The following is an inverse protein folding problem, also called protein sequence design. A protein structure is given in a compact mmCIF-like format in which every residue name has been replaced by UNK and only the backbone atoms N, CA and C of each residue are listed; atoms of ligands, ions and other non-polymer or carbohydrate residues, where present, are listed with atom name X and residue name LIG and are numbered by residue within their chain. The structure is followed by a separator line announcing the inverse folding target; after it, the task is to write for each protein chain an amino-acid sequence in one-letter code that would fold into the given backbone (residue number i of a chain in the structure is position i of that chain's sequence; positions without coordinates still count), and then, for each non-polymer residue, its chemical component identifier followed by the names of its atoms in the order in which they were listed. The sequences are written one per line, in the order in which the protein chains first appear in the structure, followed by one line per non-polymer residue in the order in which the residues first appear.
data_IF_800540116571
#
_entry.id   IF_800540116571
#
_cell.length_a   1.000
_cell.length_b   1.000
_cell.length_c   1.000
_cell.angle_alpha   90.00
_cell.angle_beta   90.00
_cell.angle_gamma   90.00
#
_symmetry.space_group_name_H-M   'P 1'
#
loop_
_entity.id
_entity.type
_entity.pdbx_description
1 polymer ?
2 non-polymer ?
3 water ?
#
# COMPACT_ATOMS: atom_id res chain seq x y z
N UNK A 3 27.52 -25.54 8.46
CA UNK A 3 27.53 -24.21 9.15
C UNK A 3 28.14 -23.12 8.27
N UNK A 4 29.32 -23.42 7.73
CA UNK A 4 30.03 -22.55 6.78
C UNK A 4 29.16 -22.02 5.62
N UNK A 5 28.44 -22.92 4.96
CA UNK A 5 27.52 -22.56 3.85
C UNK A 5 26.35 -21.73 4.34
N UNK A 6 25.79 -22.14 5.47
CA UNK A 6 24.61 -21.49 6.04
C UNK A 6 24.93 -20.07 6.51
N UNK A 7 26.06 -19.90 7.20
CA UNK A 7 26.46 -18.57 7.68
C UNK A 7 26.81 -17.64 6.50
N UNK A 8 27.43 -18.18 5.46
CA UNK A 8 27.72 -17.38 4.26
C UNK A 8 26.43 -16.86 3.61
N UNK A 9 25.45 -17.75 3.47
CA UNK A 9 24.17 -17.35 2.87
C UNK A 9 23.50 -16.24 3.68
N UNK A 10 23.46 -16.40 5.01
CA UNK A 10 22.89 -15.38 5.90
C UNK A 10 23.60 -14.03 5.74
N UNK A 11 24.93 -14.05 5.76
CA UNK A 11 25.73 -12.83 5.61
C UNK A 11 25.55 -12.19 4.23
N UNK A 12 25.40 -13.02 3.21
CA UNK A 12 25.16 -12.56 1.84
C UNK A 12 23.77 -11.94 1.66
N UNK A 13 22.77 -12.51 2.33
CA UNK A 13 21.40 -11.99 2.25
C UNK A 13 21.22 -10.68 3.02
N UNK A 14 21.91 -10.52 4.17
CA UNK A 14 21.85 -9.26 4.93
C UNK A 14 22.54 -8.13 4.14
N UNK A 15 23.63 -8.45 3.44
CA UNK A 15 24.29 -7.46 2.57
C UNK A 15 23.33 -6.95 1.51
N UNK A 16 22.52 -7.86 0.97
CA UNK A 16 21.50 -7.54 -0.04
C UNK A 16 20.23 -6.88 0.53
N UNK A 17 20.20 -6.62 1.85
CA UNK A 17 19.09 -5.96 2.55
C UNK A 17 17.75 -6.69 2.36
N UNK A 18 17.79 -8.02 2.31
CA UNK A 18 16.59 -8.82 2.07
C UNK A 18 15.79 -8.99 3.36
N UNK A 19 14.52 -8.63 3.30
CA UNK A 19 13.56 -8.89 4.37
C UNK A 19 12.88 -10.24 4.08
N UNK A 20 12.84 -11.13 5.07
CA UNK A 20 12.10 -12.40 4.93
C UNK A 20 10.98 -12.47 5.95
N UNK A 21 9.77 -12.79 5.47
CA UNK A 21 8.60 -12.94 6.32
C UNK A 21 8.19 -14.42 6.32
N UNK A 22 8.15 -15.03 7.50
CA UNK A 22 7.67 -16.41 7.63
C UNK A 22 6.15 -16.43 7.80
N UNK A 23 5.50 -17.36 7.10
CA UNK A 23 4.04 -17.51 7.16
C UNK A 23 3.69 -18.82 7.86
N UNK A 24 2.47 -18.90 8.39
CA UNK A 24 2.07 -20.07 9.18
C UNK A 24 1.80 -21.31 8.33
N UNK A 25 1.27 -21.10 7.12
CA UNK A 25 0.85 -22.21 6.26
C UNK A 25 1.40 -22.08 4.83
N UNK A 26 2.73 -22.13 4.68
CA UNK A 26 3.32 -22.10 3.34
C UNK A 26 2.91 -23.33 2.55
N UNK A 27 2.78 -23.18 1.23
CA UNK A 27 2.42 -24.31 0.36
C UNK A 27 3.47 -25.42 0.43
N UNK A 28 3.01 -26.66 0.24
CA UNK A 28 3.88 -27.84 0.35
C UNK A 28 5.04 -27.85 -0.66
N UNK A 29 4.85 -27.17 -1.79
CA UNK A 29 5.91 -27.05 -2.80
C UNK A 29 7.18 -26.36 -2.30
N UNK A 30 7.06 -25.55 -1.24
CA UNK A 30 8.21 -24.91 -0.59
C UNK A 30 8.85 -25.68 0.58
N UNK A 31 8.44 -26.95 0.82
CA UNK A 31 8.86 -27.65 2.05
C UNK A 31 10.38 -27.87 2.20
N UNK A 32 11.08 -28.01 1.07
CA UNK A 32 12.53 -28.26 1.07
C UNK A 32 13.36 -26.99 1.39
N UNK A 33 12.78 -25.81 1.20
CA UNK A 33 13.46 -24.56 1.55
C UNK A 33 14.68 -24.26 0.71
N UNK A 34 14.57 -24.49 -0.59
CA UNK A 34 15.70 -24.34 -1.52
C UNK A 34 15.96 -22.86 -1.86
N UNK A 35 16.96 -22.30 -1.21
CA UNK A 35 17.48 -20.96 -1.54
C UNK A 35 19.00 -21.09 -1.40
N UNK A 36 19.74 -20.56 -2.36
CA UNK A 36 21.21 -20.73 -2.36
C UNK A 36 21.93 -19.71 -3.22
N UNK A 37 23.20 -19.51 -2.90
CA UNK A 37 24.15 -18.84 -3.79
C UNK A 37 24.62 -19.85 -4.82
N UNK A 38 24.70 -19.43 -6.08
CA UNK A 38 25.14 -20.31 -7.17
C UNK A 38 26.50 -20.93 -6.87
N UNK A 39 27.41 -20.11 -6.33
CA UNK A 39 28.69 -20.59 -5.79
C UNK A 39 28.61 -20.40 -4.28
N UNK A 40 28.46 -21.50 -3.51
CA UNK A 40 28.11 -21.36 -2.08
C UNK A 40 29.10 -20.56 -1.21
N UNK A 41 30.37 -20.48 -1.60
CA UNK A 41 31.38 -19.72 -0.85
C UNK A 41 31.72 -18.36 -1.46
N UNK A 42 30.88 -17.86 -2.36
CA UNK A 42 31.08 -16.55 -3.01
C UNK A 42 29.82 -15.70 -2.87
N UNK A 43 29.86 -14.71 -1.99
CA UNK A 43 28.68 -13.85 -1.75
C UNK A 43 28.20 -13.07 -2.99
N UNK A 44 29.10 -12.82 -3.95
CA UNK A 44 28.81 -12.09 -5.20
C UNK A 44 28.09 -12.90 -6.25
N UNK A 45 28.13 -14.23 -6.14
CA UNK A 45 27.48 -15.09 -7.11
C UNK A 45 25.97 -14.90 -7.01
N UNK A 46 25.24 -15.39 -8.02
CA UNK A 46 23.81 -15.14 -8.10
C UNK A 46 23.05 -15.89 -7.02
N UNK A 47 22.30 -15.15 -6.22
CA UNK A 47 21.33 -15.72 -5.29
C UNK A 47 20.14 -16.27 -6.10
N UNK A 48 19.75 -17.50 -5.78
CA UNK A 48 18.70 -18.21 -6.50
C UNK A 48 17.61 -18.60 -5.48
N UNK A 49 16.36 -18.21 -5.76
CA UNK A 49 15.24 -18.54 -4.87
C UNK A 49 14.03 -19.04 -5.68
N UNK A 50 13.11 -19.78 -5.04
CA UNK A 50 11.90 -20.18 -5.73
C UNK A 50 10.95 -19.00 -5.90
N UNK A 51 9.93 -19.18 -6.74
CA UNK A 51 8.88 -18.19 -6.94
C UNK A 51 7.49 -18.81 -7.00
N UNK A 52 6.56 -18.22 -6.27
CA UNK A 52 5.13 -18.47 -6.41
C UNK A 52 4.55 -17.35 -7.27
N UNK A 53 3.89 -17.72 -8.37
CA UNK A 53 3.29 -16.75 -9.28
C UNK A 53 1.78 -16.93 -9.20
N UNK A 54 1.09 -15.96 -8.61
CA UNK A 54 -0.34 -16.03 -8.35
C UNK A 54 -1.11 -15.34 -9.46
N UNK A 55 -2.19 -15.97 -9.91
CA UNK A 55 -3.14 -15.36 -10.86
C UNK A 55 -4.49 -15.30 -10.14
N UNK A 56 -4.67 -14.31 -9.24
CA UNK A 56 -5.87 -14.30 -8.38
C UNK A 56 -7.21 -14.20 -9.10
N UNK A 57 -7.24 -13.50 -10.24
CA UNK A 57 -8.48 -13.37 -11.02
C UNK A 57 -8.83 -14.64 -11.82
N UNK A 58 -7.90 -15.59 -11.91
CA UNK A 58 -8.13 -16.89 -12.56
C UNK A 58 -8.16 -18.09 -11.60
N UNK A 59 -8.00 -17.85 -10.30
CA UNK A 59 -7.89 -18.93 -9.28
C UNK A 59 -6.85 -19.98 -9.68
N UNK A 60 -5.65 -19.51 -9.97
CA UNK A 60 -4.56 -20.37 -10.43
C UNK A 60 -3.25 -19.80 -9.91
N UNK A 61 -2.24 -20.66 -9.85
CA UNK A 61 -0.87 -20.21 -9.58
C UNK A 61 0.15 -21.15 -10.21
N UNK A 62 1.35 -20.61 -10.45
CA UNK A 62 2.49 -21.39 -10.92
C UNK A 62 3.56 -21.43 -9.86
N UNK A 63 4.40 -22.44 -9.93
CA UNK A 63 5.58 -22.57 -9.08
C UNK A 63 6.82 -22.74 -9.96
N UNK A 64 7.82 -21.91 -9.74
CA UNK A 64 9.10 -21.99 -10.44
C UNK A 64 10.16 -22.25 -9.37
N UNK A 65 10.83 -23.40 -9.45
CA UNK A 65 11.75 -23.83 -8.40
C UNK A 65 12.97 -22.97 -8.21
N UNK A 66 13.49 -22.40 -9.31
CA UNK A 66 14.71 -21.58 -9.29
C UNK A 66 14.56 -20.34 -10.17
N UNK A 67 14.69 -19.17 -9.54
CA UNK A 67 14.74 -17.88 -10.23
C UNK A 67 15.96 -17.14 -9.71
N UNK A 68 16.84 -16.73 -10.62
CA UNK A 68 17.99 -15.91 -10.25
C UNK A 68 17.57 -14.49 -9.89
N UNK A 69 18.23 -13.91 -8.89
CA UNK A 69 18.02 -12.49 -8.52
C UNK A 69 18.29 -11.50 -9.66
N UNK A 70 19.12 -11.88 -10.64
CA UNK A 70 19.40 -11.03 -11.80
C UNK A 70 18.31 -11.08 -12.89
N UNK A 71 17.34 -11.97 -12.74
CA UNK A 71 16.17 -12.03 -13.62
C UNK A 71 15.34 -10.75 -13.46
N UNK A 72 14.88 -10.17 -14.57
CA UNK A 72 13.95 -9.04 -14.50
C UNK A 72 12.51 -9.51 -14.36
N UNK A 73 11.66 -8.62 -13.89
CA UNK A 73 10.23 -8.89 -13.78
C UNK A 73 9.68 -9.30 -15.17
N UNK A 74 10.04 -8.53 -16.20
CA UNK A 74 9.66 -8.84 -17.59
C UNK A 74 10.07 -10.25 -18.01
N UNK A 75 11.31 -10.64 -17.71
CA UNK A 75 11.82 -11.96 -18.07
C UNK A 75 11.01 -13.09 -17.42
N UNK A 76 10.63 -12.91 -16.16
CA UNK A 76 9.81 -13.93 -15.48
C UNK A 76 8.39 -13.98 -16.05
N UNK A 77 7.80 -12.81 -16.33
CA UNK A 77 6.48 -12.75 -16.98
C UNK A 77 6.50 -13.44 -18.34
N UNK A 78 7.52 -13.13 -19.14
CA UNK A 78 7.70 -13.76 -20.46
C UNK A 78 7.77 -15.29 -20.34
N UNK A 79 8.49 -15.79 -19.33
CA UNK A 79 8.61 -17.23 -19.10
C UNK A 79 7.28 -17.91 -18.78
N UNK A 80 6.57 -17.40 -17.78
CA UNK A 80 5.34 -18.05 -17.32
C UNK A 80 4.16 -17.92 -18.30
N UNK A 81 4.17 -16.88 -19.15
CA UNK A 81 3.13 -16.69 -20.15
C UNK A 81 3.47 -17.20 -21.57
N UNK A 82 4.66 -17.76 -21.79
CA UNK A 82 5.10 -18.14 -23.15
C UNK A 82 4.39 -19.39 -23.69
N UNK A 83 4.23 -20.39 -22.85
CA UNK A 83 3.61 -21.65 -23.26
C UNK A 83 2.13 -21.49 -23.54
N UNK A 84 1.49 -22.51 -24.14
CA UNK A 84 0.03 -22.51 -24.33
C UNK A 84 -0.69 -22.15 -23.04
N UNK A 85 -1.65 -21.22 -23.13
CA UNK A 85 -2.27 -20.60 -21.96
C UNK A 85 -3.58 -21.28 -21.56
N UNK A 86 -3.68 -22.59 -21.78
CA UNK A 86 -4.94 -23.31 -21.58
C UNK A 86 -5.36 -23.38 -20.12
N UNK A 87 -4.42 -23.24 -19.17
CA UNK A 87 -4.75 -23.28 -17.74
C UNK A 87 -5.67 -22.13 -17.28
N UNK A 88 -5.65 -21.00 -17.99
CA UNK A 88 -6.57 -19.89 -17.71
C UNK A 88 -7.90 -20.19 -18.41
N UNK A 89 -8.95 -20.37 -17.63
CA UNK A 89 -10.24 -20.84 -18.15
C UNK A 89 -11.44 -19.99 -17.71
N UNK A 90 -11.17 -18.75 -17.29
CA UNK A 90 -12.22 -17.83 -16.82
C UNK A 90 -12.27 -16.57 -17.66
N UNK A 91 -13.33 -15.80 -17.45
CA UNK A 91 -13.50 -14.47 -18.06
C UNK A 91 -12.24 -13.63 -17.91
N UNK A 92 -11.77 -13.08 -19.02
CA UNK A 92 -10.58 -12.26 -19.05
C UNK A 92 -9.27 -12.98 -19.33
N UNK A 93 -9.33 -14.28 -19.64
CA UNK A 93 -8.14 -15.07 -19.99
C UNK A 93 -7.31 -14.51 -21.16
N UNK A 94 -8.01 -13.87 -22.10
CA UNK A 94 -7.38 -13.21 -23.26
C UNK A 94 -6.42 -12.06 -22.92
N UNK A 95 -6.54 -11.47 -21.72
CA UNK A 95 -5.68 -10.36 -21.31
C UNK A 95 -4.41 -10.77 -20.57
N UNK A 96 -4.09 -12.07 -20.54
CA UNK A 96 -2.83 -12.55 -19.95
C UNK A 96 -1.73 -12.63 -21.01
N UNK A 97 -1.23 -11.45 -21.40
CA UNK A 97 -0.07 -11.31 -22.28
C UNK A 97 0.96 -10.46 -21.55
N UNK A 98 2.23 -10.49 -21.98
CA UNK A 98 3.27 -9.71 -21.28
C UNK A 98 3.01 -8.19 -21.17
N UNK A 99 2.44 -7.58 -22.20
CA UNK A 99 2.10 -6.15 -22.17
C UNK A 99 0.87 -5.87 -21.31
N UNK A 100 -0.16 -6.69 -21.46
CA UNK A 100 -1.47 -6.41 -20.86
C UNK A 100 -1.57 -6.69 -19.35
N UNK A 101 -0.60 -7.41 -18.77
CA UNK A 101 -0.62 -7.67 -17.32
C UNK A 101 0.23 -6.64 -16.56
N UNK A 102 -0.14 -6.42 -15.31
CA UNK A 102 0.72 -5.76 -14.33
C UNK A 102 1.18 -6.80 -13.31
N UNK A 103 2.31 -6.52 -12.66
CA UNK A 103 2.87 -7.41 -11.64
C UNK A 103 2.87 -6.65 -10.32
N UNK A 104 2.30 -7.28 -9.28
CA UNK A 104 2.25 -6.73 -7.93
C UNK A 104 2.98 -7.62 -6.94
N UNK A 105 3.54 -6.99 -5.92
CA UNK A 105 4.18 -7.70 -4.82
C UNK A 105 3.74 -7.08 -3.49
N UNK A 106 3.65 -7.92 -2.47
CA UNK A 106 3.26 -7.47 -1.14
C UNK A 106 4.45 -6.78 -0.45
N UNK A 107 4.17 -5.72 0.30
CA UNK A 107 5.21 -5.00 1.05
C UNK A 107 5.21 -5.45 2.52
N UNK A 108 6.21 -5.01 3.28
CA UNK A 108 6.28 -5.36 4.69
C UNK A 108 5.04 -4.85 5.46
N UNK A 109 4.51 -3.71 5.05
CA UNK A 109 3.29 -3.16 5.66
C UNK A 109 2.01 -3.98 5.38
N UNK A 110 2.06 -4.89 4.42
CA UNK A 110 0.88 -5.67 4.00
C UNK A 110 0.11 -5.02 2.86
N UNK A 111 0.67 -3.95 2.29
CA UNK A 111 0.14 -3.32 1.08
C UNK A 111 0.68 -3.97 -0.18
N UNK A 112 0.35 -3.39 -1.32
CA UNK A 112 0.82 -3.85 -2.63
C UNK A 112 1.58 -2.78 -3.39
N UNK A 113 2.63 -3.18 -4.09
CA UNK A 113 3.36 -2.29 -5.00
C UNK A 113 3.38 -2.89 -6.40
N UNK A 114 3.23 -2.03 -7.40
CA UNK A 114 3.43 -2.42 -8.79
C UNK A 114 4.94 -2.59 -9.02
N UNK A 115 5.36 -3.79 -9.39
CA UNK A 115 6.76 -4.10 -9.67
C UNK A 115 7.11 -3.68 -11.10
N UNK A 116 8.06 -2.75 -11.24
CA UNK A 116 8.50 -2.29 -12.55
C UNK A 116 9.06 -3.42 -13.40
N UNK A 117 8.57 -3.54 -14.63
CA UNK A 117 8.92 -4.67 -15.51
C UNK A 117 10.41 -4.74 -15.87
N UNK A 118 11.09 -3.60 -15.89
CA UNK A 118 12.51 -3.55 -16.20
C UNK A 118 13.43 -3.81 -15.01
N UNK A 119 12.89 -3.87 -13.80
CA UNK A 119 13.70 -4.04 -12.59
C UNK A 119 14.07 -5.50 -12.38
N UNK A 120 15.27 -5.74 -11.83
CA UNK A 120 15.67 -7.07 -11.37
C UNK A 120 15.09 -7.33 -9.98
N UNK A 121 14.93 -8.61 -9.65
CA UNK A 121 14.47 -8.95 -8.30
C UNK A 121 15.50 -8.54 -7.25
N UNK A 122 16.79 -8.61 -7.58
CA UNK A 122 17.84 -8.09 -6.69
C UNK A 122 17.55 -6.65 -6.29
N UNK A 123 17.27 -5.80 -7.29
CA UNK A 123 17.04 -4.38 -7.02
C UNK A 123 15.74 -4.12 -6.22
N UNK A 124 14.69 -4.88 -6.52
CA UNK A 124 13.43 -4.75 -5.76
C UNK A 124 13.60 -5.14 -4.29
N UNK A 125 14.29 -6.25 -4.03
CA UNK A 125 14.48 -6.73 -2.65
C UNK A 125 15.49 -5.89 -1.86
N UNK A 126 16.40 -5.17 -2.53
CA UNK A 126 17.45 -4.39 -1.87
C UNK A 126 16.98 -3.04 -1.29
N UNK A 127 15.95 -2.45 -1.90
CA UNK A 127 15.50 -1.10 -1.48
C UNK A 127 15.03 -1.09 -0.03
N UNK A 128 15.43 -0.07 0.72
CA UNK A 128 14.99 0.08 2.12
C UNK A 128 13.53 0.50 2.15
N UNK A 129 13.15 1.41 1.24
CA UNK A 129 11.75 1.80 1.03
C UNK A 129 11.52 1.96 -0.46
N UNK A 130 10.50 1.34 -1.05
CA UNK A 130 9.56 0.41 -0.39
C UNK A 130 10.17 -0.94 -0.04
N UNK A 131 9.78 -1.48 1.11
CA UNK A 131 10.33 -2.72 1.66
C UNK A 131 9.50 -3.88 1.13
N UNK A 132 10.06 -4.63 0.17
CA UNK A 132 9.37 -5.74 -0.51
C UNK A 132 10.05 -7.05 -0.08
N UNK A 133 9.37 -7.86 0.77
CA UNK A 133 10.03 -9.08 1.29
C UNK A 133 9.93 -10.34 0.44
N UNK A 134 10.83 -11.27 0.71
CA UNK A 134 10.59 -12.68 0.46
C UNK A 134 9.57 -13.19 1.48
N UNK A 135 8.79 -14.20 1.06
CA UNK A 135 7.88 -14.91 1.94
C UNK A 135 8.33 -16.36 1.98
N UNK A 136 8.72 -16.85 3.16
CA UNK A 136 9.24 -18.20 3.34
C UNK A 136 10.44 -18.46 2.41
N UNK A 137 11.32 -17.47 2.32
CA UNK A 137 12.53 -17.52 1.49
C UNK A 137 12.25 -17.79 0.01
N UNK A 138 11.13 -17.25 -0.47
CA UNK A 138 10.73 -17.37 -1.87
C UNK A 138 10.04 -16.10 -2.35
N UNK A 139 10.14 -15.82 -3.64
CA UNK A 139 9.38 -14.73 -4.26
C UNK A 139 7.89 -15.08 -4.23
N UNK A 140 7.06 -14.05 -4.09
CA UNK A 140 5.62 -14.16 -4.29
C UNK A 140 5.19 -12.96 -5.13
N UNK A 141 4.65 -13.22 -6.32
CA UNK A 141 4.20 -12.16 -7.23
C UNK A 141 2.76 -12.44 -7.64
N UNK A 142 2.04 -11.37 -7.97
CA UNK A 142 0.66 -11.44 -8.43
C UNK A 142 0.61 -10.88 -9.84
N UNK A 143 0.16 -11.69 -10.80
CA UNK A 143 0.02 -11.25 -12.19
C UNK A 143 -1.46 -11.00 -12.44
N UNK A 144 -1.80 -9.74 -12.73
CA UNK A 144 -3.19 -9.30 -12.89
C UNK A 144 -3.32 -8.41 -14.12
N UNK A 145 -4.28 -8.69 -15.02
CA UNK A 145 -4.46 -7.78 -16.16
C UNK A 145 -4.64 -6.32 -15.74
N UNK A 146 -4.02 -5.40 -16.46
CA UNK A 146 -4.15 -3.97 -16.19
C UNK A 146 -5.61 -3.54 -16.04
N UNK A 147 -6.48 -4.07 -16.92
CA UNK A 147 -7.90 -3.71 -16.91
C UNK A 147 -8.70 -4.25 -15.70
N UNK A 148 -8.17 -5.25 -15.01
CA UNK A 148 -8.78 -5.77 -13.77
C UNK A 148 -8.04 -5.32 -12.48
N UNK A 149 -6.96 -4.56 -12.63
CA UNK A 149 -6.07 -4.27 -11.50
C UNK A 149 -6.69 -3.34 -10.46
N UNK A 150 -7.39 -2.29 -10.91
CA UNK A 150 -8.03 -1.35 -9.97
C UNK A 150 -9.05 -2.04 -9.07
N UNK A 151 -9.87 -2.91 -9.66
CA UNK A 151 -10.83 -3.71 -8.91
C UNK A 151 -10.19 -4.71 -7.95
N UNK A 152 -9.13 -5.37 -8.41
CA UNK A 152 -8.42 -6.34 -7.57
C UNK A 152 -7.71 -5.66 -6.38
N UNK A 153 -7.08 -4.51 -6.63
CA UNK A 153 -6.44 -3.74 -5.56
C UNK A 153 -7.48 -3.27 -4.53
N UNK A 154 -8.65 -2.87 -4.99
CA UNK A 154 -9.74 -2.46 -4.10
C UNK A 154 -10.20 -3.56 -3.13
N UNK A 155 -10.15 -4.82 -3.59
CA UNK A 155 -10.55 -5.98 -2.79
C UNK A 155 -9.45 -6.52 -1.86
N UNK A 156 -8.19 -6.15 -2.11
CA UNK A 156 -7.05 -6.62 -1.30
C UNK A 156 -7.26 -6.28 0.17
N UNK A 157 -7.14 -7.29 1.03
CA UNK A 157 -7.41 -7.16 2.46
C UNK A 157 -6.08 -7.21 3.21
N UNK A 158 -5.63 -6.05 3.66
CA UNK A 158 -4.36 -5.92 4.37
C UNK A 158 -4.34 -6.71 5.67
N UNK A 159 -5.43 -6.66 6.43
CA UNK A 159 -5.57 -7.44 7.67
C UNK A 159 -5.43 -8.95 7.41
N UNK A 160 -6.11 -9.43 6.36
CA UNK A 160 -6.04 -10.84 5.94
C UNK A 160 -4.61 -11.23 5.54
N UNK A 161 -3.92 -10.33 4.85
CA UNK A 161 -2.52 -10.56 4.48
C UNK A 161 -1.62 -10.69 5.70
N UNK A 162 -1.78 -9.78 6.67
CA UNK A 162 -0.98 -9.82 7.89
C UNK A 162 -1.28 -11.07 8.73
N UNK A 163 -2.52 -11.55 8.67
CA UNK A 163 -2.93 -12.76 9.39
C UNK A 163 -2.33 -14.07 8.83
N UNK A 164 -1.83 -14.04 7.59
CA UNK A 164 -1.04 -15.15 7.03
C UNK A 164 0.33 -15.36 7.70
N UNK A 165 0.82 -14.34 8.40
CA UNK A 165 2.18 -14.33 8.93
C UNK A 165 2.25 -15.00 10.30
N UNK A 166 3.44 -15.48 10.66
CA UNK A 166 3.66 -16.12 11.97
C UNK A 166 3.59 -15.14 13.13
N UNK A 167 4.16 -13.94 12.96
CA UNK A 167 4.18 -12.93 14.02
C UNK A 167 3.43 -11.67 13.58
N UNK B 1 -20.99 -12.32 9.54
CA UNK B 1 -19.72 -12.76 8.89
C UNK B 1 -18.86 -11.63 8.39
N UNK B 2 -17.59 -11.94 8.14
CA UNK B 2 -16.62 -10.96 7.66
C UNK B 2 -16.92 -10.49 6.23
N UNK B 3 -17.36 -11.42 5.39
CA UNK B 3 -17.69 -11.12 4.00
C UNK B 3 -18.96 -10.24 3.86
N UNK B 4 -19.98 -10.51 4.67
CA UNK B 4 -21.19 -9.68 4.66
C UNK B 4 -20.89 -8.24 5.05
N UNK B 5 -20.09 -8.07 6.11
CA UNK B 5 -19.65 -6.74 6.55
C UNK B 5 -18.78 -6.04 5.49
N UNK B 6 -17.98 -6.81 4.76
CA UNK B 6 -17.20 -6.25 3.66
C UNK B 6 -18.07 -5.74 2.51
N UNK B 7 -19.07 -6.53 2.14
CA UNK B 7 -20.00 -6.13 1.08
C UNK B 7 -20.83 -4.91 1.51
N UNK B 8 -21.23 -4.87 2.79
CA UNK B 8 -21.96 -3.71 3.32
C UNK B 8 -21.11 -2.44 3.22
N UNK B 9 -19.83 -2.52 3.59
CA UNK B 9 -18.91 -1.39 3.44
C UNK B 9 -18.72 -0.95 1.99
N UNK B 10 -18.64 -1.91 1.05
CA UNK B 10 -18.56 -1.58 -0.37
C UNK B 10 -19.77 -0.74 -0.81
N UNK B 11 -20.96 -1.13 -0.37
CA UNK B 11 -22.18 -0.37 -0.68
C UNK B 11 -22.20 1.01 0.01
N UNK B 12 -21.65 1.10 1.22
CA UNK B 12 -21.51 2.38 1.91
C UNK B 12 -20.65 3.37 1.12
N UNK B 13 -19.59 2.86 0.48
CA UNK B 13 -18.68 3.69 -0.30
C UNK B 13 -19.35 4.21 -1.58
N UNK B 14 -20.07 3.33 -2.30
CA UNK B 14 -20.74 3.69 -3.54
C UNK B 14 -21.85 4.71 -3.27
N UNK B 15 -22.62 4.50 -2.20
CA UNK B 15 -23.70 5.44 -1.83
C UNK B 15 -23.16 6.86 -1.63
N UNK B 16 -21.96 6.93 -1.05
CA UNK B 16 -21.32 8.20 -0.71
C UNK B 16 -20.36 8.74 -1.77
N UNK B 17 -20.28 8.09 -2.92
CA UNK B 17 -19.37 8.46 -4.02
C UNK B 17 -17.92 8.58 -3.56
N UNK B 18 -17.49 7.69 -2.67
CA UNK B 18 -16.13 7.73 -2.11
C UNK B 18 -15.14 7.06 -3.04
N UNK B 19 -14.03 7.76 -3.31
CA UNK B 19 -12.87 7.19 -3.99
C UNK B 19 -11.89 6.74 -2.92
N UNK B 20 -11.35 5.53 -3.05
CA UNK B 20 -10.34 5.01 -2.11
C UNK B 20 -9.09 4.62 -2.88
N UNK B 21 -7.96 5.19 -2.49
CA UNK B 21 -6.67 4.92 -3.12
C UNK B 21 -5.83 4.12 -2.12
N UNK B 22 -5.35 2.94 -2.52
CA UNK B 22 -4.42 2.19 -1.69
C UNK B 22 -2.98 2.54 -2.01
N UNK B 23 -2.13 2.55 -0.98
CA UNK B 23 -0.72 2.91 -1.11
C UNK B 23 0.15 1.71 -0.75
N UNK B 24 1.40 1.73 -1.22
CA UNK B 24 2.28 0.57 -1.02
C UNK B 24 2.86 0.46 0.38
N UNK B 25 3.10 1.59 1.04
CA UNK B 25 3.75 1.62 2.35
C UNK B 25 2.92 2.41 3.36
N UNK B 26 1.69 1.96 3.66
CA UNK B 26 0.89 2.63 4.68
C UNK B 26 1.54 2.52 6.06
N UNK B 27 1.41 3.56 6.87
CA UNK B 27 2.00 3.54 8.23
C UNK B 27 1.37 2.43 9.08
N UNK B 28 2.16 1.92 10.02
CA UNK B 28 1.74 0.78 10.85
C UNK B 28 0.54 1.10 11.75
N UNK B 29 0.39 2.36 12.16
CA UNK B 29 -0.76 2.81 12.97
C UNK B 29 -2.14 2.56 12.35
N UNK B 30 -2.20 2.45 11.02
CA UNK B 30 -3.46 2.11 10.32
C UNK B 30 -3.98 0.69 10.57
N UNK B 31 -3.21 -0.17 11.24
CA UNK B 31 -3.69 -1.47 11.70
C UNK B 31 -4.50 -1.40 13.01
N UNK B 32 -4.29 -0.36 13.82
CA UNK B 32 -4.93 -0.22 15.14
C UNK B 32 -6.20 0.66 15.14
N UNK B 33 -6.55 1.21 13.99
CA UNK B 33 -7.84 1.87 13.80
C UNK B 33 -8.35 1.46 12.43
N UNK B 34 -9.62 1.08 12.33
CA UNK B 34 -10.19 0.61 11.07
C UNK B 34 -11.51 1.30 10.75
N UNK B 35 -11.73 1.50 9.46
CA UNK B 35 -12.99 2.06 8.96
C UNK B 35 -14.15 1.14 9.37
N UNK B 36 -15.26 1.74 9.80
CA UNK B 36 -16.44 0.98 10.24
C UNK B 36 -17.72 1.80 10.16
N UNK B 37 -18.83 1.11 9.92
CA UNK B 37 -20.16 1.68 10.11
C UNK B 37 -20.60 1.54 11.56
N UNK B 38 -21.30 2.53 12.10
CA UNK B 38 -21.91 2.40 13.44
C UNK B 38 -22.80 1.15 13.52
N UNK B 39 -23.45 0.82 12.40
CA UNK B 39 -24.13 -0.45 12.24
C UNK B 39 -23.51 -1.16 11.04
N UNK B 40 -22.62 -2.16 11.29
CA UNK B 40 -21.98 -2.85 10.16
C UNK B 40 -22.93 -3.57 9.20
N UNK B 41 -24.19 -3.77 9.58
CA UNK B 41 -25.20 -4.31 8.66
C UNK B 41 -26.22 -3.27 8.15
N UNK B 42 -25.84 -2.00 8.14
CA UNK B 42 -26.68 -0.92 7.58
C UNK B 42 -25.75 0.09 6.91
N UNK B 43 -25.68 0.05 5.58
CA UNK B 43 -24.73 0.93 4.87
C UNK B 43 -25.15 2.40 4.84
N UNK B 44 -26.37 2.71 5.29
CA UNK B 44 -26.83 4.09 5.46
C UNK B 44 -26.47 4.70 6.82
N UNK B 45 -25.99 3.87 7.75
CA UNK B 45 -25.65 4.35 9.08
C UNK B 45 -24.34 5.15 9.05
N UNK B 46 -24.05 5.80 10.18
CA UNK B 46 -22.88 6.68 10.32
C UNK B 46 -21.56 5.96 10.00
N UNK B 47 -20.81 6.51 9.04
CA UNK B 47 -19.50 6.00 8.67
C UNK B 47 -18.41 6.67 9.51
N UNK B 48 -17.49 5.86 10.03
CA UNK B 48 -16.42 6.32 10.91
C UNK B 48 -15.09 5.84 10.31
N UNK B 49 -14.13 6.74 10.18
CA UNK B 49 -12.82 6.36 9.63
C UNK B 49 -11.66 6.90 10.45
N UNK B 50 -10.52 6.21 10.42
CA UNK B 50 -9.31 6.79 11.04
C UNK B 50 -8.79 7.96 10.22
N UNK B 51 -7.89 8.73 10.82
CA UNK B 51 -7.28 9.87 10.13
C UNK B 51 -5.78 9.96 10.40
N UNK B 52 -5.01 10.15 9.33
CA UNK B 52 -3.61 10.56 9.38
C UNK B 52 -3.54 12.06 9.24
N UNK B 53 -2.88 12.72 10.19
CA UNK B 53 -2.75 14.18 10.20
C UNK B 53 -1.27 14.50 10.03
N UNK B 54 -0.91 15.05 8.87
CA UNK B 54 0.47 15.36 8.54
C UNK B 54 0.78 16.82 8.85
N UNK B 55 1.95 17.05 9.46
CA UNK B 55 2.49 18.38 9.68
C UNK B 55 3.80 18.47 8.90
N UNK B 56 3.70 18.67 7.57
CA UNK B 56 4.90 18.53 6.72
C UNK B 56 6.01 19.52 7.00
N UNK B 57 5.68 20.74 7.42
CA UNK B 57 6.71 21.76 7.72
C UNK B 57 7.39 21.55 9.08
N UNK B 58 6.88 20.60 9.88
CA UNK B 58 7.50 20.22 11.16
C UNK B 58 8.04 18.79 11.18
N UNK B 59 7.91 18.06 10.06
CA UNK B 59 8.29 16.65 9.94
C UNK B 59 7.72 15.80 11.09
N UNK B 60 6.41 15.94 11.28
CA UNK B 60 5.67 15.22 12.30
C UNK B 60 4.32 14.80 11.74
N UNK B 61 3.71 13.82 12.39
CA UNK B 61 2.31 13.45 12.07
C UNK B 61 1.61 12.89 13.29
N UNK B 62 0.28 12.93 13.26
CA UNK B 62 -0.57 12.35 14.31
C UNK B 62 -1.50 11.33 13.67
N UNK B 63 -2.09 10.49 14.52
CA UNK B 63 -3.08 9.51 14.12
C UNK B 63 -4.28 9.60 15.06
N UNK B 64 -5.48 9.67 14.49
CA UNK B 64 -6.72 9.66 15.25
C UNK B 64 -7.52 8.44 14.80
N UNK B 65 -7.80 7.53 15.72
CA UNK B 65 -8.40 6.24 15.39
C UNK B 65 -9.81 6.28 14.84
N UNK B 66 -10.61 7.22 15.34
CA UNK B 66 -12.04 7.31 14.97
C UNK B 66 -12.45 8.76 14.71
N UNK B 67 -12.81 9.03 13.46
CA UNK B 67 -13.35 10.33 13.04
C UNK B 67 -14.66 10.06 12.32
N UNK B 68 -15.76 10.54 12.89
CA UNK B 68 -17.06 10.42 12.22
C UNK B 68 -17.08 11.22 10.93
N UNK B 69 -17.75 10.70 9.90
CA UNK B 69 -18.00 11.46 8.66
C UNK B 69 -18.77 12.76 8.90
N UNK B 70 -19.47 12.84 10.03
CA UNK B 70 -20.22 14.04 10.40
C UNK B 70 -19.36 15.12 11.05
N UNK B 71 -18.11 14.78 11.41
CA UNK B 71 -17.12 15.73 11.94
C UNK B 71 -16.66 16.66 10.82
N UNK B 72 -16.40 17.93 11.18
CA UNK B 72 -15.90 18.91 10.21
C UNK B 72 -14.37 18.96 10.20
N UNK B 73 -13.85 19.53 9.11
CA UNK B 73 -12.43 19.74 8.91
C UNK B 73 -11.83 20.43 10.13
N UNK B 74 -12.40 21.58 10.52
CA UNK B 74 -11.80 22.37 11.58
C UNK B 74 -12.05 21.82 12.99
N UNK B 75 -13.10 21.00 13.16
CA UNK B 75 -13.28 20.24 14.39
C UNK B 75 -12.11 19.27 14.61
N UNK B 76 -11.65 18.62 13.54
CA UNK B 76 -10.48 17.73 13.64
C UNK B 76 -9.21 18.52 13.96
N UNK B 77 -9.05 19.67 13.31
CA UNK B 77 -7.92 20.58 13.60
C UNK B 77 -7.93 20.98 15.09
N UNK B 78 -9.11 21.38 15.57
CA UNK B 78 -9.25 21.76 16.99
C UNK B 78 -8.79 20.65 17.92
N UNK B 79 -9.18 19.41 17.63
CA UNK B 79 -8.81 18.25 18.45
C UNK B 79 -7.30 18.02 18.53
N UNK B 80 -6.63 18.04 17.38
CA UNK B 80 -5.20 17.71 17.34
C UNK B 80 -4.28 18.84 17.80
N UNK B 81 -4.74 20.09 17.71
CA UNK B 81 -3.93 21.24 18.15
C UNK B 81 -4.28 21.79 19.54
N UNK B 82 -5.19 21.13 20.27
CA UNK B 82 -5.67 21.65 21.55
C UNK B 82 -4.59 21.72 22.65
N UNK B 83 -3.77 20.69 22.77
CA UNK B 83 -2.80 20.59 23.87
C UNK B 83 -1.62 21.54 23.75
N UNK B 84 -0.71 21.54 24.74
CA UNK B 84 0.58 22.22 24.57
C UNK B 84 1.42 21.47 23.52
N UNK B 85 1.92 22.21 22.53
CA UNK B 85 2.50 21.61 21.34
C UNK B 85 4.04 21.65 21.36
N UNK B 86 4.63 21.10 22.43
CA UNK B 86 6.09 20.96 22.55
C UNK B 86 6.69 20.03 21.47
N UNK B 87 5.85 19.15 20.91
CA UNK B 87 6.27 18.23 19.84
C UNK B 87 6.74 18.92 18.55
N UNK B 88 6.31 20.17 18.31
CA UNK B 88 6.80 20.95 17.17
C UNK B 88 8.07 21.69 17.56
N UNK B 89 9.16 21.36 16.88
CA UNK B 89 10.50 21.82 17.26
C UNK B 89 11.23 22.66 16.20
N UNK B 90 10.63 22.84 15.02
CA UNK B 90 11.24 23.61 13.92
C UNK B 90 10.72 25.04 13.89
N UNK B 91 11.41 25.90 13.13
CA UNK B 91 10.98 27.29 12.93
C UNK B 91 9.54 27.38 12.44
N UNK B 92 8.79 28.31 13.03
CA UNK B 92 7.37 28.48 12.74
C UNK B 92 6.43 27.70 13.66
N UNK B 93 6.96 27.05 14.69
CA UNK B 93 6.15 26.26 15.65
C UNK B 93 5.03 27.03 16.35
N UNK B 94 5.28 28.32 16.60
CA UNK B 94 4.30 29.23 17.23
C UNK B 94 2.99 29.41 16.43
N UNK B 95 3.02 29.14 15.13
CA UNK B 95 1.84 29.30 14.27
C UNK B 95 0.94 28.07 14.16
N UNK B 96 1.13 27.06 15.03
CA UNK B 96 0.25 25.88 15.04
C UNK B 96 -0.89 26.02 16.06
N UNK B 97 -1.80 26.92 15.75
CA UNK B 97 -3.08 27.07 16.45
C UNK B 97 -4.16 26.91 15.38
N UNK B 98 -5.38 26.51 15.78
CA UNK B 98 -6.41 26.34 14.75
C UNK B 98 -6.64 27.58 13.87
N UNK B 99 -6.68 28.74 14.50
CA UNK B 99 -6.89 30.03 13.83
C UNK B 99 -5.80 30.39 12.79
N UNK B 100 -4.58 29.88 13.00
CA UNK B 100 -3.45 30.22 12.13
C UNK B 100 -3.13 29.19 11.04
N UNK B 101 -3.86 28.07 10.98
CA UNK B 101 -3.53 27.00 10.02
C UNK B 101 -4.58 26.82 8.93
N UNK B 102 -4.10 26.30 7.79
CA UNK B 102 -4.95 25.81 6.70
C UNK B 102 -4.85 24.29 6.64
N UNK B 103 -5.85 23.67 6.03
CA UNK B 103 -5.87 22.22 5.80
C UNK B 103 -5.87 21.98 4.29
N UNK B 104 -4.96 21.11 3.84
CA UNK B 104 -4.92 20.63 2.47
C UNK B 104 -5.16 19.12 2.40
N UNK B 105 -5.81 18.69 1.32
CA UNK B 105 -6.03 17.27 1.05
C UNK B 105 -5.64 16.95 -0.40
N UNK B 106 -5.08 15.76 -0.60
CA UNK B 106 -4.69 15.30 -1.93
C UNK B 106 -5.93 14.87 -2.72
N UNK B 107 -5.92 15.17 -4.02
CA UNK B 107 -7.01 14.80 -4.95
C UNK B 107 -6.68 13.51 -5.72
N UNK B 108 -7.65 12.98 -6.46
CA UNK B 108 -7.40 11.81 -7.30
C UNK B 108 -6.27 12.05 -8.32
N UNK B 109 -6.17 13.29 -8.83
CA UNK B 109 -5.11 13.67 -9.77
C UNK B 109 -3.70 13.71 -9.17
N UNK B 110 -3.60 13.72 -7.84
CA UNK B 110 -2.31 13.90 -7.15
C UNK B 110 -1.98 15.35 -6.86
N UNK B 111 -2.94 16.25 -7.05
CA UNK B 111 -2.80 17.66 -6.66
C UNK B 111 -3.30 17.89 -5.25
N UNK B 112 -3.36 19.16 -4.84
CA UNK B 112 -3.82 19.54 -3.50
C UNK B 112 -4.98 20.52 -3.58
N UNK B 113 -5.92 20.38 -2.66
CA UNK B 113 -7.00 21.35 -2.50
C UNK B 113 -7.05 21.81 -1.05
N UNK B 114 -7.34 23.10 -0.85
CA UNK B 114 -7.63 23.64 0.48
C UNK B 114 -9.02 23.17 0.91
N UNK B 115 -9.09 22.55 2.09
CA UNK B 115 -10.33 22.02 2.66
C UNK B 115 -11.03 23.07 3.50
N UNK B 116 -12.28 23.37 3.16
CA UNK B 116 -13.06 24.40 3.89
C UNK B 116 -13.29 24.03 5.34
N UNK B 117 -13.06 24.99 6.24
CA UNK B 117 -13.16 24.75 7.70
C UNK B 117 -14.50 24.16 8.12
N UNK B 118 -15.59 24.71 7.58
CA UNK B 118 -16.95 24.35 8.01
C UNK B 118 -17.46 23.02 7.49
N UNK B 119 -16.79 22.44 6.49
CA UNK B 119 -17.33 21.28 5.78
C UNK B 119 -17.16 19.97 6.54
N UNK B 120 -18.19 19.13 6.50
CA UNK B 120 -18.06 17.76 7.01
C UNK B 120 -17.19 16.92 6.05
N UNK B 121 -16.53 15.92 6.59
CA UNK B 121 -15.79 14.99 5.76
C UNK B 121 -16.72 14.23 4.80
N UNK B 122 -17.95 13.96 5.24
CA UNK B 122 -18.96 13.38 4.33
C UNK B 122 -19.10 14.23 3.07
N UNK B 123 -19.27 15.54 3.23
CA UNK B 123 -19.49 16.44 2.11
C UNK B 123 -18.26 16.53 1.19
N UNK B 124 -17.06 16.58 1.77
CA UNK B 124 -15.83 16.63 0.95
C UNK B 124 -15.62 15.36 0.12
N UNK B 125 -15.85 14.20 0.74
CA UNK B 125 -15.63 12.93 0.07
C UNK B 125 -16.69 12.61 -0.99
N UNK B 126 -17.88 13.22 -0.88
CA UNK B 126 -18.99 12.90 -1.79
C UNK B 126 -18.95 13.68 -3.10
N UNK B 127 -18.32 14.86 -3.09
CA UNK B 127 -18.26 15.69 -4.30
C UNK B 127 -17.62 14.98 -5.49
N UNK B 128 -18.24 15.16 -6.66
CA UNK B 128 -17.69 14.59 -7.90
C UNK B 128 -16.39 15.31 -8.28
N UNK B 129 -16.41 16.63 -8.20
CA UNK B 129 -15.23 17.46 -8.42
C UNK B 129 -15.25 18.61 -7.41
N UNK B 130 -14.17 18.86 -6.69
CA UNK B 130 -12.91 18.09 -6.70
C UNK B 130 -13.06 16.70 -6.08
N UNK B 131 -12.40 15.71 -6.69
CA UNK B 131 -12.42 14.32 -6.23
C UNK B 131 -11.35 14.14 -5.17
N UNK B 132 -11.77 14.07 -3.90
CA UNK B 132 -10.88 13.98 -2.73
C UNK B 132 -11.00 12.56 -2.15
N UNK B 133 -9.97 11.69 -2.35
CA UNK B 133 -10.10 10.31 -1.88
C UNK B 133 -9.76 10.04 -0.42
N UNK B 134 -10.26 8.91 0.09
CA UNK B 134 -9.62 8.24 1.22
C UNK B 134 -8.33 7.59 0.72
N UNK B 135 -7.33 7.48 1.61
CA UNK B 135 -6.09 6.77 1.35
C UNK B 135 -5.98 5.64 2.36
N UNK B 136 -5.92 4.39 1.87
CA UNK B 136 -5.85 3.21 2.74
C UNK B 136 -7.03 3.16 3.72
N UNK B 137 -8.23 3.44 3.21
CA UNK B 137 -9.48 3.45 4.00
C UNK B 137 -9.40 4.37 5.21
N UNK B 138 -8.76 5.51 5.03
CA UNK B 138 -8.55 6.49 6.09
C UNK B 138 -8.44 7.90 5.52
N UNK B 139 -8.79 8.89 6.32
CA UNK B 139 -8.52 10.29 5.95
C UNK B 139 -7.01 10.56 5.96
N UNK B 140 -6.58 11.46 5.09
CA UNK B 140 -5.24 12.03 5.14
C UNK B 140 -5.38 13.53 4.94
N UNK B 141 -4.93 14.32 5.92
CA UNK B 141 -4.96 15.78 5.82
C UNK B 141 -3.55 16.32 6.10
N UNK B 142 -3.27 17.51 5.57
CA UNK B 142 -2.01 18.23 5.81
C UNK B 142 -2.37 19.55 6.50
N UNK B 143 -1.82 19.75 7.71
CA UNK B 143 -2.05 20.98 8.48
C UNK B 143 -0.80 21.85 8.31
N UNK B 144 -0.98 23.03 7.72
CA UNK B 144 0.13 23.93 7.38
C UNK B 144 -0.25 25.36 7.78
N UNK B 145 0.62 26.06 8.53
CA UNK B 145 0.30 27.47 8.82
C UNK B 145 0.02 28.29 7.56
N UNK B 146 -0.95 29.20 7.65
CA UNK B 146 -1.27 30.14 6.55
C UNK B 146 -0.01 30.78 5.97
N UNK B 147 0.86 31.26 6.85
CA UNK B 147 2.09 31.96 6.43
C UNK B 147 3.14 31.08 5.73
N UNK B 148 3.06 29.76 5.88
CA UNK B 148 3.96 28.82 5.19
C UNK B 148 3.31 28.08 4.01
N UNK B 149 2.02 28.34 3.76
CA UNK B 149 1.24 27.52 2.82
C UNK B 149 1.69 27.68 1.37
N UNK B 150 1.91 28.93 0.94
CA UNK B 150 2.33 29.19 -0.45
C UNK B 150 3.67 28.51 -0.77
N UNK B 151 4.63 28.63 0.14
CA UNK B 151 5.92 27.95 0.02
C UNK B 151 5.81 26.43 -0.01
N UNK B 152 4.98 25.87 0.87
CA UNK B 152 4.82 24.42 0.92
C UNK B 152 4.16 23.87 -0.36
N UNK B 153 3.14 24.56 -0.85
CA UNK B 153 2.47 24.17 -2.10
C UNK B 153 3.46 24.17 -3.28
N UNK B 154 4.37 25.14 -3.30
CA UNK B 154 5.37 25.22 -4.38
C UNK B 154 6.31 24.01 -4.42
N UNK B 155 6.53 23.36 -3.28
CA UNK B 155 7.37 22.16 -3.19
C UNK B 155 6.61 20.83 -3.36
N UNK B 156 5.27 20.86 -3.35
CA UNK B 156 4.48 19.63 -3.54
C UNK B 156 4.80 18.96 -4.88
N UNK B 157 5.13 17.67 -4.82
CA UNK B 157 5.57 16.91 -5.97
C UNK B 157 4.49 15.89 -6.36
N UNK B 158 3.75 16.21 -7.42
CA UNK B 158 2.66 15.36 -7.91
C UNK B 158 3.13 13.96 -8.32
N UNK B 159 4.32 13.88 -8.91
CA UNK B 159 4.84 12.60 -9.40
C UNK B 159 5.19 11.70 -8.22
N UNK B 160 5.82 12.27 -7.20
CA UNK B 160 6.11 11.52 -5.97
C UNK B 160 4.83 11.07 -5.27
N UNK B 161 3.79 11.92 -5.31
CA UNK B 161 2.49 11.54 -4.74
C UNK B 161 1.91 10.31 -5.45
N UNK B 162 1.91 10.33 -6.79
CA UNK B 162 1.36 9.21 -7.57
C UNK B 162 2.19 7.93 -7.38
N UNK B 163 3.50 8.09 -7.18
CA UNK B 163 4.39 6.93 -6.92
C UNK B 163 4.17 6.25 -5.56
N UNK B 164 3.55 6.94 -4.60
CA UNK B 164 3.14 6.31 -3.32
C UNK B 164 2.03 5.26 -3.48
N UNK B 165 1.31 5.31 -4.59
CA UNK B 165 0.10 4.50 -4.78
C UNK B 165 0.45 3.10 -5.27
N UNK B 166 -0.44 2.15 -4.99
CA UNK B 166 -0.25 0.75 -5.41
C UNK B 166 -0.24 0.60 -6.93
N UNK B 167 -1.03 1.43 -7.62
CA UNK B 167 -1.08 1.38 -9.08
C UNK B 167 -1.08 2.78 -9.68
#
# INVERSE_FOLDING_TARGET
GSENKKIMLESAMTLRNITNIKTHSPVELLNEGKIRLEDPMDFESQLIYPALIMYPTQDEFDFVGEVSELTTVQELVDLVLEGPQERFKKEGKENFTPKKVLVFMETKAGGLIKAGKKLTFHDILKKESPDVPLFDNALKIYIVPKVESEGWISKWDKQKALERRSV
GSENKKIMLESAMTLRNITNIKTHSPVELLNEGKIRLEDPMDFESQLIYPALIMYPTQDEFDFVGEVSELTTVQELVDLVLEGPQERFKKEGKENFTPKKVLVFMETKAGGLIKAGKKLTFHDILKKESPDVPLFDNALKIYIVPKVESEGWISKWDKQKALERRSV
#
